data_IF_239360705169
#
_entry.id   IF_239360705169
#
_cell.length_a   1.000
_cell.length_b   1.000
_cell.length_c   1.000
_cell.angle_alpha   90.00
_cell.angle_beta   90.00
_cell.angle_gamma   90.00
#
_symmetry.space_group_name_H-M   'P 1'
#
loop_
_entity.id
_entity.type
_entity.pdbx_description
1 polymer ?
#
# COMPACT_ATOMS: atom_id res chain seq x y z
N UNK A 1 -4.52 23.81 -4.62
CA UNK A 1 -5.39 23.00 -5.35
C UNK A 1 -5.32 21.94 -4.99
N UNK A 2 -5.98 21.36 -4.09
CA UNK A 2 -6.27 19.46 -3.99
C UNK A 2 -6.56 19.37 -4.90
N UNK A 3 -6.08 18.47 -5.57
CA UNK A 3 -6.65 17.45 -7.26
C UNK A 3 -7.67 16.67 -6.75
N UNK A 4 -9.14 17.15 -6.76
CA UNK A 4 -10.49 16.44 -6.91
C UNK A 4 -9.86 15.18 -7.47
N UNK A 5 -10.14 14.04 -7.04
CA UNK A 5 -10.06 12.67 -6.95
C UNK A 5 -10.82 12.31 -8.59
N UNK A 6 -11.05 11.47 -9.14
CA UNK A 6 -11.62 11.70 -10.17
C UNK A 6 -13.35 11.00 -10.05
N UNK A 7 -14.41 11.87 -10.40
CA UNK A 7 -15.72 11.42 -9.93
C UNK A 7 -15.97 9.74 -10.57
N UNK A 8 -15.69 9.10 -11.43
CA UNK A 8 -15.69 8.10 -11.98
C UNK A 8 -15.05 7.07 -10.62
N UNK A 9 -13.91 7.43 -10.00
CA UNK A 9 -13.34 6.45 -9.21
C UNK A 9 -14.32 6.57 -7.73
N UNK A 10 -14.55 7.91 -7.29
CA UNK A 10 -15.70 7.97 -6.38
C UNK A 10 -16.91 6.72 -6.18
N UNK A 11 -17.45 6.90 -7.31
CA UNK A 11 -18.62 5.94 -7.90
C UNK A 11 -18.34 4.66 -7.31
N UNK A 12 -17.07 4.20 -7.19
CA UNK A 12 -16.47 2.89 -7.12
C UNK A 12 -16.47 2.27 -5.74
N UNK A 13 -16.22 3.37 -4.63
CA UNK A 13 -15.44 3.56 -3.51
C UNK A 13 -16.88 3.12 -2.62
N UNK A 14 -16.91 2.20 -1.80
CA UNK A 14 -18.04 1.51 -0.92
C UNK A 14 -18.88 2.79 -0.23
N UNK A 15 -19.77 3.22 0.03
CA UNK A 15 -20.50 4.16 0.81
C UNK A 15 -21.26 3.82 2.00
N UNK A 16 -20.13 3.42 2.75
CA UNK A 16 -19.64 2.83 4.35
C UNK A 16 -18.89 3.91 4.74
N UNK A 17 -19.29 4.84 5.97
CA UNK A 17 -18.90 5.88 6.79
C UNK A 17 -17.37 5.08 6.63
N UNK A 18 -17.33 4.43 7.23
CA UNK A 18 -15.77 3.86 7.71
C UNK A 18 -15.02 4.39 6.52
N UNK A 19 -15.79 3.93 5.05
CA UNK A 19 -14.60 3.47 3.77
C UNK A 19 -14.22 5.36 3.37
N UNK A 20 -15.33 5.83 3.58
CA UNK A 20 -15.43 7.73 3.05
C UNK A 20 -14.19 8.38 4.17
N UNK A 21 -14.53 7.99 5.67
CA UNK A 21 -13.42 8.54 6.51
C UNK A 21 -12.28 7.94 6.23
N UNK A 22 -11.87 6.44 5.67
CA UNK A 22 -10.69 6.11 5.79
C UNK A 22 -9.93 6.73 4.42
N UNK A 23 -10.27 7.30 3.18
CA UNK A 23 -9.83 8.06 2.37
C UNK A 23 -9.97 8.84 2.41
N UNK A 24 -10.84 10.09 3.46
CA UNK A 24 -9.96 11.38 3.89
C UNK A 24 -9.08 11.60 4.99
N UNK A 25 -8.94 10.09 5.35
CA UNK A 25 -7.28 10.29 6.48
C UNK A 25 -6.58 10.03 5.19
N UNK A 26 -6.65 9.33 4.00
CA UNK A 26 -5.55 8.85 3.40
C UNK A 26 -5.36 10.03 2.37
N UNK A 27 -6.37 11.12 1.87
CA UNK A 27 -6.08 12.27 1.64
C UNK A 27 -5.36 13.08 2.37
N UNK A 28 -5.47 13.11 3.65
CA UNK A 28 -4.94 14.39 4.44
C UNK A 28 -3.40 13.60 4.81
N UNK A 29 -3.15 12.66 4.52
CA UNK A 29 -2.09 12.05 4.80
C UNK A 29 -0.58 11.51 3.92
N UNK A 30 -1.20 11.22 2.56
CA UNK A 30 -0.92 11.06 1.87
C UNK A 30 -0.31 12.05 0.68
N UNK A 31 0.69 11.90 -0.21
CA UNK A 31 1.15 12.76 -1.22
C UNK A 31 0.45 12.17 -2.30
N UNK A 32 -0.26 13.01 -3.57
CA UNK A 32 -1.15 12.16 -4.58
C UNK A 32 -0.58 11.00 -5.52
N UNK A 33 0.74 10.44 -5.42
CA UNK A 33 1.12 9.53 -6.32
C UNK A 33 0.76 8.61 -5.72
N UNK A 34 1.10 8.59 -4.17
CA UNK A 34 0.88 6.77 -2.93
C UNK A 34 -0.70 6.90 -2.92
N UNK A 35 -1.67 8.27 -2.78
CA UNK A 35 -2.78 7.92 -2.52
C UNK A 35 -3.42 7.69 -3.86
N UNK A 36 -2.78 7.97 -4.89
CA UNK A 36 -3.67 7.40 -6.56
C UNK A 36 -3.04 5.82 -6.43
N UNK A 37 -2.07 5.55 -6.29
CA UNK A 37 -1.57 4.09 -5.75
C UNK A 37 -2.65 3.44 -5.08
N UNK A 38 -2.13 4.08 -3.68
CA UNK A 38 -3.78 3.10 -3.03
C UNK A 38 -5.00 2.62 -3.47
N UNK A 39 -5.52 3.85 -4.10
CA UNK A 39 -6.84 3.89 -5.21
C UNK A 39 -6.79 2.79 -6.36
N UNK A 40 -5.85 2.83 -7.18
CA UNK A 40 -5.84 1.68 -7.99
C UNK A 40 -5.42 0.74 -7.70
N UNK A 41 -4.59 0.15 -6.49
CA UNK A 41 -4.82 -0.90 -6.10
C UNK A 41 -5.86 -1.94 -5.27
N UNK A 42 -6.53 -0.57 -4.78
CA UNK A 42 -8.43 -0.94 -4.72
C UNK A 42 -8.99 -1.52 -5.76
N UNK A 43 -9.07 -0.31 -6.82
CA UNK A 43 -9.60 -1.11 -8.13
C UNK A 43 -8.97 -2.43 -8.16
N UNK A 44 -7.93 -2.48 -8.52
CA UNK A 44 -7.07 -3.86 -9.11
C UNK A 44 -7.86 -5.12 -8.01
N UNK A 45 -7.59 -4.66 -6.74
CA UNK A 45 -7.48 -5.62 -5.75
C UNK A 45 -9.26 -6.65 -5.64
N UNK A 46 -10.08 -5.18 -6.04
CA UNK A 46 -12.13 -5.33 -6.03
C UNK A 46 -12.06 -6.23 -7.43
N UNK A 47 -11.50 -6.15 -8.42
CA UNK A 47 -11.43 -6.58 -10.04
C UNK A 47 -11.08 -8.03 -9.74
N UNK A 48 -10.13 -8.07 -9.32
CA UNK A 48 -9.33 -9.57 -8.99
C UNK A 48 -10.75 -10.64 -7.95
N UNK A 49 -11.13 -9.50 -6.75
CA UNK A 49 -11.67 -10.46 -5.89
C UNK A 49 -13.22 -10.82 -6.97
N UNK A 50 -13.39 -9.99 -7.78
CA UNK A 50 -15.04 -10.28 -8.51
C UNK A 50 -14.28 -11.51 -9.37
N UNK A 51 -13.00 -11.78 -9.89
CA UNK A 51 -12.62 -12.78 -10.92
C UNK A 51 -12.77 -14.22 -10.03
N UNK A 52 -11.94 -13.83 -8.70
CA UNK A 52 -11.82 -15.39 -8.30
C UNK A 52 -13.02 -15.48 -7.37
N UNK A 53 -13.87 -15.03 -7.73
CA UNK A 53 -15.36 -15.27 -6.78
C UNK A 53 -15.40 -15.18 -5.07
N UNK A 54 -14.38 -14.04 -5.08
CA UNK A 54 -13.95 -13.70 -3.63
C UNK A 54 -14.89 -13.61 -2.64
N UNK A 55 -14.58 -13.86 -1.33
CA UNK A 55 -15.98 -12.94 -0.39
C UNK A 55 -15.66 -11.60 -0.23
N UNK A 56 -14.23 -11.13 -0.73
CA UNK A 56 -14.33 -9.40 -0.39
C UNK A 56 -14.95 -8.70 -2.01
N UNK A 57 -15.51 -9.34 -2.90
CA UNK A 57 -15.97 -8.70 -3.84
C UNK A 57 -17.88 -8.62 -3.59
N UNK A 58 -18.61 -8.92 -2.21
CA UNK A 58 -20.22 -9.03 -1.60
C UNK A 58 -19.50 -7.13 -0.78
N UNK A 59 -20.35 -6.89 -0.97
CA UNK A 59 -20.87 -5.54 -0.23
C UNK A 59 -20.54 -5.57 1.22
N UNK A 60 -20.70 -6.53 2.01
CA UNK A 60 -20.61 -6.89 3.37
C UNK A 60 -19.08 -7.09 4.03
N UNK A 61 -18.30 -6.96 3.00
CA UNK A 61 -16.72 -7.43 2.85
C UNK A 61 -15.88 -6.43 2.08
N UNK A 62 -16.54 -5.58 1.38
CA UNK A 62 -16.43 -4.49 0.24
C UNK A 62 -15.15 -3.63 1.34
N UNK A 63 -15.65 -3.21 2.21
CA UNK A 63 -14.88 -2.25 3.39
C UNK A 63 -13.97 -2.27 4.01
N UNK A 64 -13.74 -3.80 4.25
CA UNK A 64 -12.00 -4.61 4.98
C UNK A 64 -11.58 -4.20 3.51
N UNK A 65 -11.54 -4.94 2.32
CA UNK A 65 -10.92 -4.35 1.03
C UNK A 65 -10.65 -2.90 1.19
N UNK A 66 -11.32 -2.13 0.97
CA UNK A 66 -11.47 -0.77 0.79
C UNK A 66 -10.03 0.02 2.09
N UNK A 67 -11.16 -0.45 3.10
CA UNK A 67 -9.85 0.25 4.19
C UNK A 67 -8.17 -0.71 4.38
N UNK A 68 -8.29 -1.92 3.26
CA UNK A 68 -6.71 -2.58 3.68
C UNK A 68 -5.77 -1.60 2.50
N UNK A 69 -6.70 -1.34 1.46
CA UNK A 69 -5.94 -1.20 0.25
C UNK A 69 -5.66 0.24 0.54
N UNK A 70 -6.52 1.44 0.74
CA UNK A 70 -6.32 2.90 0.95
C UNK A 70 -5.56 2.70 2.15
N UNK A 71 -5.40 2.30 2.83
CA UNK A 71 -4.23 2.48 3.82
C UNK A 71 -2.80 1.29 4.01
N UNK A 72 -2.60 0.98 2.70
CA UNK A 72 -1.68 -0.27 3.21
C UNK A 72 0.19 0.77 3.53
N UNK A 73 -0.10 1.84 2.66
CA UNK A 73 1.22 2.60 2.28
C UNK A 73 1.01 4.03 3.23
N UNK A 74 0.19 3.89 4.13
CA UNK A 74 -0.50 5.41 5.03
C UNK A 74 0.35 5.62 6.45
N UNK A 75 1.53 4.21 6.39
CA UNK A 75 2.66 4.26 7.70
C UNK A 75 3.53 5.34 6.91
N UNK A 76 3.68 5.22 5.68
CA UNK A 76 5.03 6.21 4.86
C UNK A 76 4.68 7.38 4.75
N UNK A 77 3.15 8.46 5.63
CA UNK A 77 3.22 9.42 5.45
C UNK A 77 3.58 9.82 6.95
N UNK A 78 3.66 11.15 7.65
CA UNK A 78 4.03 12.11 8.79
C UNK A 78 3.07 11.52 9.38
N UNK A 79 1.32 11.52 9.17
CA UNK A 79 0.50 11.45 10.28
C UNK A 79 0.26 10.19 10.69
N UNK A 80 1.03 8.95 10.10
CA UNK A 80 1.01 7.92 10.51
C UNK A 80 2.11 6.95 10.52
N UNK A 81 3.16 7.79 10.89
CA UNK A 81 4.36 7.30 11.45
C UNK A 81 5.05 6.95 12.91
N UNK A 82 5.84 6.56 13.03
CA UNK A 82 5.89 5.96 14.66
C UNK A 82 7.11 4.75 14.21
N UNK A 83 7.60 4.48 15.43
CA UNK A 83 9.39 4.21 15.73
C UNK A 83 9.80 2.47 14.94
N UNK A 84 8.17 1.79 14.34
CA UNK A 84 8.18 0.60 13.74
C UNK A 84 8.36 0.74 11.62
N UNK A 85 8.82 0.10 11.11
CA UNK A 85 8.29 -0.03 10.16
C UNK A 85 7.40 0.41 9.22
N UNK A 86 7.22 0.90 8.10
CA UNK A 86 6.12 1.39 7.47
C UNK A 86 4.60 0.68 7.59
N UNK A 87 4.97 -0.91 7.21
CA UNK A 87 4.25 -1.97 7.27
C UNK A 87 3.52 -1.87 8.26
N UNK A 88 3.93 -1.85 9.35
CA UNK A 88 3.53 -2.19 10.75
C UNK A 88 2.70 -0.78 11.32
N UNK A 89 3.18 0.12 11.21
CA UNK A 89 2.25 1.70 10.91
C UNK A 89 1.44 1.65 10.45
N UNK A 90 1.00 1.25 9.29
CA UNK A 90 0.19 0.99 8.24
C UNK A 90 -0.84 0.78 9.01
N UNK A 91 -0.57 -0.52 9.06
CA UNK A 91 -1.60 -1.77 9.84
C UNK A 91 -2.16 -1.10 10.86
N UNK A 92 -1.33 -0.51 12.06
CA UNK A 92 -2.01 -0.06 13.19
C UNK A 92 -2.81 0.85 13.12
N UNK A 93 -2.58 2.10 12.07
CA UNK A 93 -3.32 3.05 11.99
C UNK A 93 -4.95 2.27 11.62
N UNK A 94 -4.75 1.36 10.45
CA UNK A 94 -5.87 0.77 9.84
C UNK A 94 -7.04 -0.10 10.93
N UNK A 95 -6.32 -0.73 11.99
CA UNK A 95 -6.27 -1.05 12.84
C UNK A 95 -7.27 -0.25 13.87
N UNK A 96 -6.84 0.87 14.17
CA UNK A 96 -7.70 1.83 15.26
C UNK A 96 -8.42 2.52 14.46
N UNK A 97 -8.45 2.60 12.64
CA UNK A 97 -9.52 3.31 12.34
C UNK A 97 -10.72 2.16 12.06
N UNK A 98 -10.89 0.97 12.10
CA UNK A 98 -12.04 -0.15 11.75
C UNK A 98 -11.88 -0.22 13.60
N UNK A 99 -11.26 -0.41 14.88
CA UNK A 99 -12.01 -0.19 15.65
C UNK A 99 -12.61 0.65 16.35
N UNK A 100 -12.28 2.01 15.81
CA UNK A 100 -13.18 3.15 16.03
C UNK A 100 -14.51 3.30 15.74
N UNK A 101 -14.58 2.73 14.10
CA UNK A 101 -15.55 2.69 13.17
C UNK A 101 -16.56 1.06 13.97
N UNK A 102 -16.52 0.78 14.69
CA UNK A 102 -17.14 -0.39 15.87
C UNK A 102 -16.81 -1.91 15.08
N UNK A 103 -15.52 -2.26 14.19
CA UNK A 103 -15.75 -3.42 13.62
C UNK A 103 -14.63 -4.44 14.47
N UNK A 104 -15.39 -5.69 14.54
CA UNK A 104 -14.94 -6.60 15.72
C UNK A 104 -13.16 -6.88 15.20
N UNK A 105 -12.51 -6.99 16.51
CA UNK A 105 -11.48 -7.18 16.77
C UNK A 105 -10.74 -8.05 15.23
N UNK A 106 -11.51 -9.13 14.96
CA UNK A 106 -11.29 -10.43 14.05
C UNK A 106 -10.82 -9.75 12.81
N UNK A 107 -11.97 -8.75 12.23
CA UNK A 107 -12.16 -8.02 11.35
C UNK A 107 -11.04 -6.90 10.90
N UNK A 108 -10.56 -6.22 12.15
CA UNK A 108 -9.99 -5.42 12.28
C UNK A 108 -8.57 -5.58 12.23
N UNK A 109 -8.22 -7.32 12.67
CA UNK A 109 -6.90 -8.03 13.04
C UNK A 109 -6.53 -8.19 11.19
N UNK A 110 -7.73 -9.02 10.75
CA UNK A 110 -7.59 -9.50 9.16
C UNK A 110 -6.96 -8.33 8.21
N UNK A 111 -7.17 -7.17 8.21
CA UNK A 111 -6.97 -5.62 7.90
C UNK A 111 -5.37 -5.60 8.12
N UNK A 112 -5.30 -5.65 9.30
CA UNK A 112 -4.28 -5.41 9.98
C UNK A 112 -2.70 -6.43 9.23
N UNK A 113 -3.05 -7.79 8.99
CA UNK A 113 -2.77 -8.85 8.71
C UNK A 113 -2.55 -8.36 6.98
N UNK A 114 -3.18 -7.77 6.97
CA UNK A 114 -3.23 -7.79 4.92
C UNK A 114 -2.17 -6.54 4.73
N UNK A 115 -2.35 -5.93 5.60
CA UNK A 115 -1.08 -4.57 5.56
C UNK A 115 0.16 -4.96 5.86
N UNK A 116 0.46 -5.62 6.92
CA UNK A 116 1.92 -5.84 7.73
C UNK A 116 2.19 -6.78 6.84
N UNK A 117 1.73 -7.94 6.03
CA UNK A 117 2.32 -8.68 4.89
C UNK A 117 2.64 -7.98 3.45
N UNK A 118 1.70 -7.27 3.34
CA UNK A 118 1.76 -6.79 1.88
C UNK A 118 3.19 -6.41 0.83
N UNK A 119 4.28 -6.82 1.39
CA UNK A 119 5.45 -6.22 1.30
C UNK A 119 6.58 -7.50 0.97
N UNK A 120 5.48 -8.83 1.60
CA UNK A 120 6.20 -9.73 1.81
C UNK A 120 6.16 -11.26 1.31
N UNK A 121 6.88 -11.22 0.12
CA UNK A 121 6.52 -12.22 -1.09
C UNK A 121 6.48 -13.72 -0.55
N UNK A 122 5.03 -14.32 -1.24
CA UNK A 122 5.00 -16.06 -0.73
C UNK A 122 4.11 -16.20 0.28
N UNK A 123 4.54 -15.07 1.50
CA UNK A 123 3.34 -15.18 2.17
C UNK A 123 2.10 -14.73 2.02
N UNK A 124 2.02 -13.41 2.21
CA UNK A 124 0.61 -12.52 1.55
C UNK A 124 -0.38 -13.39 0.61
N UNK A 125 0.55 -13.95 -0.46
CA UNK A 125 -0.33 -14.73 -1.70
C UNK A 125 -0.84 -15.77 -1.04
N UNK A 126 -0.62 -16.19 0.39
CA UNK A 126 -1.21 -17.72 0.86
C UNK A 126 -1.59 -17.67 1.99
N UNK A 127 -0.94 -16.65 3.21
CA UNK A 127 -1.87 -16.26 4.20
C UNK A 127 -3.29 -16.70 4.63
N UNK A 128 -3.72 -15.65 3.88
CA UNK A 128 -5.64 -15.18 3.66
C UNK A 128 -5.81 -14.86 2.24
N UNK A 129 -7.27 -14.51 1.94
CA UNK A 129 -7.90 -14.15 0.77
C UNK A 129 -7.87 -12.43 0.95
N UNK A 130 -7.66 -12.09 2.19
CA UNK A 130 -7.64 -10.38 1.89
C UNK A 130 -6.00 -10.02 1.83
N UNK A 131 -5.32 -10.40 2.32
CA UNK A 131 -3.68 -10.35 2.34
C UNK A 131 -3.37 -10.60 0.65
N UNK A 132 -4.13 -11.86 0.58
CA UNK A 132 -3.90 -11.71 -1.24
C UNK A 132 -4.01 -10.67 -1.96
N UNK A 133 -5.68 -10.44 -2.13
CA UNK A 133 -5.21 -9.71 -3.06
C UNK A 133 -5.21 -8.55 -2.80
N UNK A 134 -4.68 -7.62 -1.41
CA UNK A 134 -4.18 -6.75 -1.20
C UNK A 134 -2.67 -6.58 -2.36
N UNK A 135 -2.06 -7.78 -1.95
CA UNK A 135 -0.70 -8.16 -2.91
C UNK A 135 -0.66 -8.03 -3.79
N UNK A 136 -2.11 -8.83 -4.77
CA UNK A 136 -2.26 -8.69 -6.11
C UNK A 136 -2.49 -7.63 -6.76
N UNK A 137 -3.14 -6.49 -5.63
CA UNK A 137 -3.19 -5.57 -6.21
C UNK A 137 -2.06 -4.50 -6.06
N UNK A 138 -1.08 -4.49 -5.51
CA UNK A 138 0.29 -3.55 -5.58
C UNK A 138 1.35 -4.12 -6.43
N UNK A 139 1.18 -5.63 -6.51
CA UNK A 139 2.28 -6.05 -7.45
C UNK A 139 1.76 -5.89 -9.22
N UNK A 140 0.52 -5.68 -9.00
CA UNK A 140 -0.44 -5.23 -10.48
C UNK A 140 -0.24 -3.59 -10.89
N UNK A 141 -0.44 -2.84 -9.88
CA UNK A 141 0.06 -1.37 -10.00
C UNK A 141 1.82 -1.62 -10.33
N UNK A 142 2.38 -2.28 -9.52
CA UNK A 142 4.05 -1.75 -9.64
C UNK A 142 4.69 -3.09 -10.61
N UNK A 143 4.10 -3.46 -10.83
CA UNK A 143 4.63 -5.02 -11.47
C UNK A 143 4.72 -5.11 -13.10
N UNK A 144 5.33 -5.74 -13.73
CA UNK A 144 5.36 -5.62 -15.62
C UNK A 144 3.77 -5.91 -16.24
N UNK A 145 3.73 -5.65 -17.24
CA UNK A 145 2.87 -5.96 -18.29
C UNK A 145 2.59 -7.31 -18.27
N UNK A 146 3.77 -8.36 -18.50
CA UNK A 146 3.40 -9.43 -18.09
C UNK A 146 2.95 -10.45 -16.89
N UNK A 147 3.32 -9.48 -15.72
CA UNK A 147 2.73 -10.01 -14.53
C UNK A 147 1.52 -9.28 -14.51
N UNK A 148 0.64 -8.16 -15.18
CA UNK A 148 -0.96 -7.05 -15.18
C UNK A 148 -1.48 -8.84 -16.40
N UNK A 149 -0.93 -9.02 -17.42
CA UNK A 149 -1.25 -10.29 -17.92
C UNK A 149 -1.54 -11.58 -17.97
N UNK A 150 -0.71 -11.91 -17.08
CA UNK A 150 -0.90 -13.38 -16.45
C UNK A 150 -1.87 -13.50 -15.37
N UNK A 151 -2.15 -11.77 -14.77
CA UNK A 151 -3.47 -12.17 -14.06
C UNK A 151 -4.77 -12.00 -14.58
N UNK A 152 -4.63 -11.04 -16.19
CA UNK A 152 -5.60 -10.55 -17.02
C UNK A 152 -6.51 -9.50 -16.35
N UNK A 153 -5.67 -8.64 -16.06
CA UNK A 153 -5.92 -7.40 -15.79
C UNK A 153 -5.47 -5.89 -16.22
N UNK A 154 -4.59 -6.67 -17.18
CA UNK A 154 -3.48 -5.20 -18.24
C UNK A 154 -4.81 -3.93 -18.39
N UNK A 155 -5.73 -4.80 -19.68
CA UNK A 155 -6.59 -4.02 -19.84
C UNK A 155 -7.26 -2.78 -19.27
N UNK A 156 -7.93 -2.90 -18.09
CA UNK A 156 -8.57 -2.65 -16.69
C UNK A 156 -7.42 -1.49 -15.97
N UNK A 157 -6.27 -2.13 -15.94
CA UNK A 157 -4.90 -1.32 -15.17
C UNK A 157 -5.29 0.16 -16.38
N UNK A 158 -4.92 -0.50 -17.25
CA UNK A 158 -4.86 0.90 -18.56
C UNK A 158 -5.98 1.69 -18.43
N UNK A 159 -6.89 1.32 -18.25
CA UNK A 159 -8.56 2.14 -17.75
C UNK A 159 -7.84 3.16 -16.65
N UNK A 160 -7.75 2.50 -15.50
CA UNK A 160 -7.40 3.26 -13.61
C UNK A 160 -6.72 4.16 -14.10
N UNK A 161 -5.53 3.71 -14.62
CA UNK A 161 -4.20 4.77 -15.06
C UNK A 161 -4.77 5.49 -15.41
N UNK A 162 -5.57 6.06 -16.56
CA UNK A 162 -5.90 7.39 -17.56
C UNK A 162 -7.01 7.66 -16.07
N UNK A 163 -7.38 7.92 -15.11
CA UNK A 163 -8.40 8.16 -13.71
C UNK A 163 -7.16 8.60 -12.93
N UNK A 164 -6.21 7.67 -12.36
CA UNK A 164 -5.53 7.98 -11.22
C UNK A 164 -3.71 7.99 -11.73
N UNK A 165 -3.64 9.10 -12.39
CA UNK A 165 -2.08 9.48 -12.93
C UNK A 165 -0.35 8.56 -12.22
N UNK A 166 -0.35 7.51 -12.76
CA UNK A 166 1.06 7.41 -11.66
C UNK A 166 1.53 8.31 -11.19
N UNK A 167 2.35 9.19 -11.62
CA UNK A 167 3.16 10.66 -10.67
C UNK A 167 4.39 9.71 -10.44
N UNK A 168 5.18 9.53 -10.91
CA UNK A 168 6.53 9.05 -10.24
C UNK A 168 5.92 8.26 -8.67
N UNK A 169 4.85 7.64 -8.24
CA UNK A 169 4.79 6.89 -7.07
C UNK A 169 6.15 5.58 -6.57
N UNK A 170 6.19 4.99 -7.41
CA UNK A 170 7.58 4.54 -7.35
C UNK A 170 8.66 5.49 -6.33
N UNK A 171 9.10 6.22 -7.10
CA UNK A 171 10.33 7.31 -6.53
C UNK A 171 9.66 8.14 -5.33
N UNK A 172 8.39 8.29 -5.15
CA UNK A 172 7.79 9.06 -4.27
C UNK A 172 7.18 7.92 -2.82
N UNK A 173 7.20 7.15 -3.25
CA UNK A 173 6.69 6.02 -2.14
C UNK A 173 8.36 5.16 -1.65
N UNK A 174 9.18 5.26 -2.14
CA UNK A 174 10.33 4.88 -1.78
C UNK A 174 11.04 6.13 -1.21
N UNK A 175 11.24 7.04 -1.76
CA UNK A 175 11.95 8.85 -0.96
C UNK A 175 10.68 8.84 0.73
N UNK A 176 9.61 8.69 0.54
CA UNK A 176 8.74 9.09 1.76
C UNK A 176 9.68 7.55 2.88
N UNK A 177 9.71 6.56 2.44
CA UNK A 177 10.18 5.26 3.29
C UNK A 177 11.65 5.85 3.56
N UNK A 178 12.12 5.77 2.65
CA UNK A 178 13.94 5.78 3.06
C UNK A 178 13.73 7.54 4.32
N UNK A 179 12.84 8.93 3.64
CA UNK A 179 13.74 9.86 4.94
C UNK A 179 12.85 9.65 5.86
N UNK A 180 12.45 8.88 6.71
CA UNK A 180 11.97 8.57 7.86
C UNK A 180 12.83 7.84 8.94
N UNK A 181 14.50 7.83 8.14
CA UNK A 181 15.30 7.23 8.60
C UNK A 181 15.88 8.70 9.50
N UNK A 182 16.37 8.88 10.64
CA UNK A 182 16.96 9.77 11.51
C UNK A 182 18.64 9.59 10.51
N UNK A 183 19.36 8.97 10.50
CA UNK A 183 20.08 9.27 9.65
C UNK A 183 20.45 8.05 8.13
N UNK A 184 21.28 8.84 7.48
CA UNK A 184 21.51 7.63 6.79
C UNK A 184 22.82 7.03 7.08
N UNK A 185 23.05 5.38 7.07
CA UNK A 185 23.87 4.46 7.58
C UNK A 185 25.25 4.31 7.03
N UNK A 186 26.13 3.73 7.11
CA UNK A 186 27.25 3.89 6.76
C UNK A 186 26.73 2.07 6.38
N UNK A 187 27.08 1.60 5.30
CA UNK A 187 26.63 0.26 4.60
C UNK A 187 27.94 -0.41 3.52
N UNK A 188 28.01 -1.72 3.87
CA UNK A 188 28.65 -2.56 3.04
C UNK A 188 28.00 -4.12 3.00
N UNK A 189 29.55 -4.84 2.98
CA UNK A 189 29.05 -6.47 2.74
C UNK A 189 28.51 -6.95 4.44
N UNK A 190 29.01 -6.48 5.08
CA UNK A 190 28.92 -6.79 6.71
C UNK A 190 27.83 -6.03 7.48
N UNK A 191 27.67 -4.90 7.03
CA UNK A 191 26.79 -3.69 8.04
C UNK A 191 25.88 -3.15 6.89
N UNK A 192 24.46 -3.59 7.90
CA UNK A 192 23.46 -3.74 7.30
C UNK A 192 22.63 -2.29 8.41
N UNK A 193 21.83 -2.11 7.69
CA UNK A 193 20.67 -1.00 8.73
C UNK A 193 19.61 -2.13 9.18
N UNK A 194 19.47 -1.69 10.50
CA UNK A 194 18.77 -3.00 11.61
C UNK A 194 18.09 -2.12 12.65
N UNK A 195 17.41 -1.56 12.64
CA UNK A 195 16.59 -1.24 13.91
C UNK A 195 15.26 -1.46 13.80
N UNK A 196 14.23 -0.89 14.51
CA UNK A 196 12.65 -0.84 14.38
C UNK A 196 12.05 -0.76 13.11
N UNK A 197 12.54 0.23 12.89
CA UNK A 197 12.11 1.01 11.65
C UNK A 197 12.81 1.07 10.24
N UNK A 198 13.88 0.31 10.19
CA UNK A 198 14.52 -0.34 8.88
C UNK A 198 14.96 -1.32 9.43
N UNK A 199 14.31 -2.59 9.74
CA UNK A 199 14.86 -3.92 10.15
C UNK A 199 15.62 -4.88 9.20
N UNK A 200 16.70 -5.34 9.09
CA UNK A 200 17.64 -6.07 8.14
C UNK A 200 16.18 -7.08 7.61
N UNK A 201 16.75 -7.17 6.28
CA UNK A 201 15.91 -8.05 5.34
C UNK A 201 14.21 -7.96 5.02
N UNK A 202 14.34 -6.64 5.52
CA UNK A 202 12.60 -6.16 5.08
C UNK A 202 12.88 -4.87 3.66
N UNK A 203 11.54 -5.13 3.72
CA UNK A 203 11.58 -3.90 2.24
C UNK A 203 12.30 -2.41 2.45
N UNK A 204 11.53 -1.91 3.53
CA UNK A 204 12.20 -0.32 3.95
C UNK A 204 14.00 -0.46 4.12
N UNK A 205 14.39 -1.83 5.09
CA UNK A 205 15.60 -2.09 5.23
C UNK A 205 16.50 -1.93 4.07
N UNK A 206 16.07 -2.81 2.97
CA UNK A 206 16.60 -2.74 1.52
C UNK A 206 16.48 -1.18 0.94
N UNK A 207 15.84 -0.98 1.07
CA UNK A 207 15.47 1.05 0.01
C UNK A 207 16.01 1.64 1.15
N UNK A 208 16.49 1.45 2.48
CA UNK A 208 17.53 2.33 3.23
C UNK A 208 19.06 2.15 2.67
N UNK A 209 19.25 0.69 2.24
CA UNK A 209 20.40 0.24 1.87
C UNK A 209 20.48 0.49 1.03
N UNK A 210 20.03 0.30 -0.32
CA UNK A 210 20.36 0.59 -1.51
C UNK A 210 20.52 1.99 -1.46
N UNK A 211 19.51 3.14 -0.73
CA UNK A 211 19.76 4.82 -0.98
C UNK A 211 21.50 4.81 -0.36
N UNK A 212 21.98 4.60 0.43
CA UNK A 212 22.95 4.53 1.34
C UNK A 212 23.92 4.02 0.45
N UNK A 213 23.79 3.01 -0.67
CA UNK A 213 24.96 2.80 -1.27
C UNK A 213 24.72 3.46 -2.53
N UNK A 214 24.60 4.40 -2.82
CA UNK A 214 23.92 5.13 -4.22
C UNK A 214 23.68 6.47 -3.88
N UNK A 215 25.22 6.83 -3.11
CA UNK A 215 24.78 8.59 -2.83
C UNK A 215 24.81 9.65 -4.18
N UNK A 216 23.63 10.30 -3.84
CA UNK A 216 23.40 11.01 -6.00
C UNK A 216 22.19 10.41 -6.51
N UNK A 217 22.26 9.67 -6.24
CA UNK A 217 20.97 8.66 -7.16
C UNK A 217 19.96 9.57 -7.22
N UNK A 218 19.63 10.16 -7.99
CA UNK A 218 18.21 11.12 -8.64
C UNK A 218 17.44 10.63 -9.50
N UNK A 219 16.29 9.12 -8.46
CA UNK A 219 15.37 8.26 -9.66
C UNK A 219 14.94 7.45 -8.89
N UNK A 220 14.26 6.58 -9.16
CA UNK A 220 13.52 5.60 -8.80
C UNK A 220 14.96 4.79 -7.91
N UNK A 221 14.51 4.58 -6.31
CA UNK A 221 15.03 3.53 -5.45
C UNK A 221 15.99 2.18 -6.19
N UNK A 222 16.87 2.12 -6.22
CA UNK A 222 17.34 0.81 -7.26
C UNK A 222 17.29 -0.56 -6.67
N UNK A 223 16.44 -0.41 -5.37
CA UNK A 223 15.56 -1.68 -4.49
C UNK A 223 14.42 -1.36 -4.63
N UNK A 224 13.49 -0.80 -4.81
CA UNK A 224 12.12 -0.66 -5.08
C UNK A 224 12.08 -1.82 -6.36
#
# INVERSE_FOLDING_TARGET
>A
MMSDINPLVLEKIPQADTCLSALELARDALPIPILNHSLRVYLLARYIAEKEDSPFKSEDQSPLLFVAAIHHDIGASHLCNGEQRFEICSADCAKAHLAKSGYSEAASHQVWTAIAVHTSPGIAERIDPLSRLIRLGVLSDFGSKDYRTSLGVDEYYTEIEKLLPRLDAEKCLGDAVVSQAKEIPHVDSLTWPNDAKFPAASWPGILLRAHAENPGHDGVNPAF
#
